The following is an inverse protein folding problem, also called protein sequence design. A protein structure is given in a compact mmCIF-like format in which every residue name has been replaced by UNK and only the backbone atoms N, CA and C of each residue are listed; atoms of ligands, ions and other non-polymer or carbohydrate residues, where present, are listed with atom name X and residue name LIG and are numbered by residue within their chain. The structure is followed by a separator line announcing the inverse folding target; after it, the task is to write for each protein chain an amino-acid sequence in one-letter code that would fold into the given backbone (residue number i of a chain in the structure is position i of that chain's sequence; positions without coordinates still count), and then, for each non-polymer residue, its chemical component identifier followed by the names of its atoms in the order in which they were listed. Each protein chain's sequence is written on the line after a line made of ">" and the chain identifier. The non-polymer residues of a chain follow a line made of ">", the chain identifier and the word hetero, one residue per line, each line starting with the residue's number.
data_IF_523430250719
#
_entry.id   IF_523430250719
#
_cell.length_a   1.000
_cell.length_b   1.000
_cell.length_c   1.000
_cell.angle_alpha   90.00
_cell.angle_beta   90.00
_cell.angle_gamma   90.00
#
_symmetry.space_group_name_H-M   'P 1'
#
loop_
_entity.id
_entity.type
_entity.pdbx_description
1 polymer ?
#
# COMPACT_ATOMS: atom_id res chain seq x y z
N UNK A 1 17.46 -4.70 -1.76
CA UNK A 1 16.94 -4.18 -2.61
C UNK A 1 16.16 -4.22 -3.70
N UNK A 2 17.09 -4.84 -4.90
CA UNK A 2 16.30 -4.96 -6.13
C UNK A 2 15.38 -5.65 -6.52
N UNK A 3 15.10 -6.46 -5.31
CA UNK A 3 13.68 -7.18 -6.05
C UNK A 3 12.59 -6.95 -5.13
N UNK A 4 12.21 -5.83 -4.21
CA UNK A 4 11.28 -5.02 -4.01
C UNK A 4 10.51 -4.17 -5.46
N UNK A 5 11.45 -3.91 -6.40
CA UNK A 5 11.27 -2.70 -7.42
C UNK A 5 11.03 -3.48 -8.37
N UNK A 6 10.98 -4.77 -8.74
CA UNK A 6 10.36 -5.66 -9.09
C UNK A 6 8.47 -5.83 -9.25
N UNK A 7 7.63 -5.64 -8.29
CA UNK A 7 6.51 -5.82 -7.91
C UNK A 7 6.10 -4.46 -7.99
N UNK A 8 5.72 -3.65 -9.14
CA UNK A 8 5.23 -2.08 -9.05
C UNK A 8 4.00 -2.00 -7.85
N UNK A 9 3.25 -3.07 -7.82
CA UNK A 9 2.19 -3.15 -6.30
C UNK A 9 2.99 -3.03 -5.07
N UNK A 10 3.63 -3.52 -4.92
CA UNK A 10 3.95 -3.44 -3.91
C UNK A 10 4.82 -2.43 -3.41
N UNK A 11 5.11 -1.88 -4.32
CA UNK A 11 6.36 -0.37 -4.10
C UNK A 11 4.92 1.07 -4.22
N UNK A 12 3.62 0.64 -4.63
CA UNK A 12 2.66 1.28 -4.93
C UNK A 12 2.09 1.68 -3.82
N UNK A 13 2.15 0.05 -3.20
CA UNK A 13 1.41 -0.48 -1.64
C UNK A 13 2.40 0.40 -0.13
N UNK A 14 3.49 0.74 -0.33
CA UNK A 14 3.95 1.15 0.50
C UNK A 14 4.18 2.53 0.37
N UNK A 15 3.58 3.57 -0.73
CA UNK A 15 3.81 4.47 -1.19
C UNK A 15 2.17 4.88 -0.42
N UNK A 16 0.86 4.28 -0.54
CA UNK A 16 0.06 4.54 0.06
C UNK A 16 -0.03 4.66 1.61
N UNK A 17 0.76 3.47 2.41
CA UNK A 17 1.07 3.35 3.56
C UNK A 17 1.61 4.84 4.18
N UNK A 18 2.66 5.34 3.23
CA UNK A 18 3.42 6.63 3.57
C UNK A 18 2.59 7.92 3.56
N UNK A 19 1.92 7.66 2.68
CA UNK A 19 0.58 8.98 2.20
C UNK A 19 -0.33 8.78 3.19
N UNK A 20 -0.94 7.60 3.98
CA UNK A 20 -1.99 7.17 4.93
C UNK A 20 -1.09 7.80 6.36
N UNK A 21 0.29 7.97 6.50
CA UNK A 21 0.45 8.52 7.40
C UNK A 21 0.77 10.13 7.05
N UNK A 22 1.36 10.26 6.67
CA UNK A 22 1.04 11.69 6.24
C UNK A 22 -0.24 12.57 6.50
N UNK A 23 -1.09 11.76 6.00
CA UNK A 23 -2.61 12.47 5.92
C UNK A 23 -2.71 12.28 7.63
N UNK A 24 -3.02 11.26 8.11
CA UNK A 24 -2.89 11.17 9.99
C UNK A 24 -1.79 12.32 10.56
N UNK A 25 -0.83 12.64 10.38
CA UNK A 25 -0.21 13.84 11.21
C UNK A 25 -0.40 15.07 10.56
N UNK A 26 -1.07 15.53 9.27
CA UNK A 26 -1.29 16.33 9.12
C UNK A 26 -3.00 16.58 9.33
N UNK A 27 -3.73 15.98 9.75
CA UNK A 27 -4.91 15.71 10.98
C UNK A 27 -4.48 16.14 12.76
N UNK A 28 -3.43 15.26 12.62
CA UNK A 28 -2.97 15.53 13.99
C UNK A 28 -2.58 17.22 14.70
N UNK A 29 -1.77 17.46 13.37
CA UNK A 29 -1.14 18.73 13.28
C UNK A 29 -2.71 19.82 12.95
N UNK A 30 -3.83 19.22 12.79
CA UNK A 30 -5.24 20.46 12.92
C UNK A 30 -4.79 21.62 11.60
N UNK A 31 -4.12 21.16 10.46
CA UNK A 31 -4.11 22.08 9.46
C UNK A 31 -5.01 22.44 9.10
N UNK A 32 -6.03 23.44 8.19
CA UNK A 32 -6.91 23.54 7.94
C UNK A 32 -7.51 22.95 6.54
N UNK A 33 -6.07 22.31 5.55
CA UNK A 33 -6.70 21.55 4.78
C UNK A 33 -7.18 20.43 5.30
N UNK A 34 -6.49 19.50 5.93
CA UNK A 34 -7.12 18.70 6.44
C UNK A 34 -7.65 18.02 7.87
N UNK A 35 -8.37 19.58 8.18
CA UNK A 35 -9.68 19.91 9.01
C UNK A 35 -11.01 19.28 8.55
N UNK A 36 -10.49 19.72 6.70
CA UNK A 36 -12.00 19.07 5.95
C UNK A 36 -11.63 17.46 5.10
N UNK A 37 -10.42 17.16 5.64
CA UNK A 37 -10.44 15.69 5.19
C UNK A 37 -10.84 15.07 5.91
N UNK A 38 -11.96 14.64 5.64
CA UNK A 38 -13.02 13.75 6.50
C UNK A 38 -12.51 12.61 7.21
N UNK A 39 -12.01 11.94 8.54
CA UNK A 39 -11.54 10.97 9.30
C UNK A 39 -11.61 9.57 8.22
N UNK A 40 -12.88 9.85 7.52
CA UNK A 40 -13.03 9.09 6.24
C UNK A 40 -11.82 8.53 5.33
N UNK A 41 -11.40 9.47 4.61
CA UNK A 41 -10.27 9.56 3.69
C UNK A 41 -8.92 8.93 4.05
N UNK A 42 -8.55 9.30 5.39
CA UNK A 42 -7.48 8.67 5.95
C UNK A 42 -7.46 7.05 6.18
N UNK A 43 -8.35 6.80 6.51
CA UNK A 43 -9.35 5.31 6.87
C UNK A 43 -9.12 4.60 5.23
N UNK A 44 -9.96 5.16 4.75
CA UNK A 44 -9.75 4.86 3.13
C UNK A 44 -8.49 4.79 2.34
N UNK A 45 -7.79 5.62 2.80
CA UNK A 45 -6.21 5.27 1.89
C UNK A 45 -5.44 4.85 2.72
N UNK A 46 -5.51 4.30 4.30
CA UNK A 46 -4.75 3.28 4.84
C UNK A 46 -5.22 1.61 4.60
N UNK A 47 -6.62 1.21 4.39
CA UNK A 47 -7.24 0.15 3.96
C UNK A 47 -6.92 0.03 2.63
N UNK A 48 -6.66 0.99 1.75
CA UNK A 48 -6.27 0.62 0.57
C UNK A 48 -5.09 0.68 0.35
N UNK A 49 -3.77 1.19 0.99
CA UNK A 49 -2.61 0.58 1.10
C UNK A 49 -2.39 -0.75 1.34
N UNK A 50 -3.05 -0.93 2.42
CA UNK A 50 -3.02 -2.32 3.35
C UNK A 50 -3.62 -3.49 1.84
N UNK A 51 -4.62 -3.58 1.65
CA UNK A 51 -5.15 -4.04 0.19
C UNK A 51 -4.09 -4.52 -0.80
N UNK A 52 -3.34 -3.19 -1.20
CA UNK A 52 -2.42 -3.32 -2.43
C UNK A 52 -1.37 -3.87 -1.82
N UNK A 53 -1.12 -4.24 -1.03
CA UNK A 53 0.33 -5.23 -0.17
C UNK A 53 -0.30 -6.35 -0.65
N UNK A 54 -1.21 -6.51 0.26
CA UNK A 54 -1.80 -7.64 0.19
C UNK A 54 -1.92 -8.78 -0.80
N UNK A 55 -2.67 -7.75 -1.91
CA UNK A 55 -2.59 -8.04 -3.18
C UNK A 55 -1.00 -8.67 -4.09
N UNK A 56 -0.08 -7.38 -3.67
CA UNK A 56 0.71 -7.34 -3.98
C UNK A 56 1.73 -8.93 -3.79
N UNK A 57 1.71 -9.34 -2.66
CA UNK A 57 2.35 -10.34 -1.95
C UNK A 57 1.83 -11.34 -2.42
N UNK A 58 0.32 -11.67 -2.49
CA UNK A 58 -0.80 -12.73 -3.09
C UNK A 58 -0.14 -12.81 -4.54
N UNK A 59 -0.10 -12.08 -5.15
CA UNK A 59 0.44 -11.87 -6.86
C UNK A 59 2.18 -12.48 -7.22
N UNK A 60 2.66 -12.09 -6.06
CA UNK A 60 4.41 -12.50 -5.80
C UNK A 60 4.39 -14.28 -5.35
N UNK A 61 3.31 -14.51 -4.45
CA UNK A 61 2.84 -16.00 -4.50
C UNK A 61 2.50 -16.84 -5.32
N UNK A 62 1.72 -16.33 -5.77
CA UNK A 62 1.00 -17.15 -7.16
C UNK A 62 2.28 -17.17 -8.02
N UNK A 63 2.81 -16.53 -8.54
CA UNK A 63 4.23 -16.08 -9.35
C UNK A 63 5.14 -17.30 -9.39
N UNK A 64 5.52 -17.17 -7.85
CA UNK A 64 6.75 -18.26 -7.20
C UNK A 64 5.84 -19.44 -7.51
N UNK A 65 4.51 -19.71 -7.34
CA UNK A 65 4.27 -21.36 -7.17
C UNK A 65 3.58 -22.02 -8.54
N UNK A 66 3.38 -20.95 -9.70
CA UNK A 66 3.08 -21.33 -11.14
C UNK A 66 4.42 -21.03 -11.81
N UNK A 67 5.58 -20.56 -11.17
CA UNK A 67 7.31 -21.14 -11.44
C UNK A 67 7.65 -22.58 -11.05
N UNK A 68 7.38 -22.92 -9.70
CA UNK A 68 7.48 -24.29 -9.43
C UNK A 68 6.82 -25.13 -9.78
N UNK A 69 5.57 -25.40 -10.82
CA UNK A 69 4.85 -26.13 -11.56
C UNK A 69 5.29 -25.80 -12.96
N UNK A 70 6.01 -24.99 -13.12
CA UNK A 70 6.68 -25.17 -14.86
C UNK A 70 7.86 -25.63 -15.06
N UNK A 71 8.86 -25.92 -13.80
CA UNK A 71 9.74 -26.91 -13.57
C UNK A 71 9.88 -27.91 -13.54
N UNK A 72 8.47 -28.52 -13.19
CA UNK A 72 8.18 -30.27 -13.14
C UNK A 72 7.46 -30.83 -14.65
#
# INVERSE_FOLDING_TARGET
>A
MRKISKNPVLLVGMLLLAASIVFLLGYMVHLSYFRKAEFGWIIITFLAGLMTIAFGYYGDYQKRKKVHSKVR
#
